data_IF_393414530769
#
_entry.id   IF_393414530769
#
_cell.length_a   1.000
_cell.length_b   1.000
_cell.length_c   1.000
_cell.angle_alpha   90.00
_cell.angle_beta   90.00
_cell.angle_gamma   90.00
#
_symmetry.space_group_name_H-M   'P 1'
#
loop_
_entity.id
_entity.type
_entity.pdbx_description
1 polymer ?
#
# COMPACT_ATOMS: atom_id res chain seq x y z
N UNK A 1 -28.04 -3.30 -7.65
CA UNK A 1 -26.40 -3.57 -8.10
C UNK A 1 -25.96 -2.02 -8.84
N UNK A 2 -24.69 -1.52 -9.31
CA UNK A 2 -24.61 -0.23 -10.15
C UNK A 2 -25.02 -0.69 -11.32
N UNK A 3 -26.26 0.22 -11.53
CA UNK A 3 -26.31 0.07 -13.20
C UNK A 3 -25.84 0.96 -14.48
N UNK A 4 -24.91 1.42 -13.97
CA UNK A 4 -23.99 2.34 -14.79
C UNK A 4 -22.37 2.41 -14.74
N UNK A 5 -21.62 3.23 -15.35
CA UNK A 5 -20.00 3.08 -15.05
C UNK A 5 -19.56 4.33 -14.15
N UNK A 6 -18.47 4.37 -13.48
CA UNK A 6 -18.36 5.17 -12.65
C UNK A 6 -17.10 6.95 -13.42
N UNK A 7 -16.69 7.46 -13.34
CA UNK A 7 -15.87 8.07 -13.67
C UNK A 7 -14.47 8.42 -12.69
N UNK A 8 -13.01 8.18 -13.59
CA UNK A 8 -12.04 7.96 -12.59
C UNK A 8 -11.79 9.68 -11.97
N UNK A 9 -11.18 9.35 -10.29
CA UNK A 9 -11.10 10.58 -9.70
C UNK A 9 -9.37 10.61 -10.31
N UNK A 10 -9.00 12.26 -9.76
CA UNK A 10 -8.43 12.79 -9.94
C UNK A 10 -6.30 12.81 -8.99
N UNK A 11 -6.77 12.23 -7.74
CA UNK A 11 -5.84 11.93 -6.94
C UNK A 11 -6.53 11.29 -5.28
N UNK A 12 -6.19 10.83 -4.23
CA UNK A 12 -6.10 10.68 -2.87
C UNK A 12 -6.54 11.79 -2.29
N UNK A 13 -8.11 11.93 -1.76
CA UNK A 13 -8.03 13.52 -1.24
C UNK A 13 -7.29 13.05 0.41
N UNK A 14 -6.88 14.30 0.79
CA UNK A 14 -6.35 14.06 1.93
C UNK A 14 -7.02 15.01 2.66
N UNK A 15 -7.46 15.00 4.18
CA UNK A 15 -8.56 14.93 5.10
C UNK A 15 -7.64 16.17 5.94
N UNK A 16 -8.06 17.40 5.69
CA UNK A 16 -7.08 18.43 6.42
C UNK A 16 -7.37 18.21 8.24
N UNK A 17 -7.92 18.02 8.83
CA UNK A 17 -7.73 18.08 10.31
C UNK A 17 -6.83 17.07 11.17
N UNK A 18 -7.24 15.77 10.37
CA UNK A 18 -5.79 14.74 10.59
C UNK A 18 -4.93 14.05 9.86
N UNK A 19 -5.22 14.55 8.61
CA UNK A 19 -3.71 14.58 7.23
C UNK A 19 -4.21 13.04 7.28
N UNK A 20 -5.52 12.12 7.43
CA UNK A 20 -5.59 11.02 6.69
C UNK A 20 -5.69 11.12 5.07
N UNK A 21 -5.23 10.14 4.35
CA UNK A 21 -5.50 9.79 3.20
C UNK A 21 -6.22 8.58 3.13
N UNK A 22 -7.17 9.01 2.10
CA UNK A 22 -7.98 7.49 1.83
C UNK A 22 -7.50 7.00 0.80
N UNK A 23 -7.98 5.63 0.19
CA UNK A 23 -7.62 4.67 -0.39
C UNK A 23 -9.44 3.67 -0.68
N UNK A 24 -9.65 3.84 -1.92
CA UNK A 24 -10.69 2.97 -2.00
C UNK A 24 -10.61 1.45 -3.07
N UNK A 25 -10.90 0.10 -1.88
CA UNK A 25 -10.52 -1.16 -2.56
C UNK A 25 -9.58 -1.02 -2.85
N UNK A 26 -8.75 -1.14 -4.22
CA UNK A 26 -7.33 -1.83 -4.93
C UNK A 26 -6.67 -0.22 -4.87
N UNK A 27 -7.34 0.48 -4.95
CA UNK A 27 -6.25 1.62 -4.58
C UNK A 27 -5.11 1.50 -3.72
N UNK A 28 -4.95 0.29 -2.81
CA UNK A 28 -3.31 0.86 -1.53
C UNK A 28 -2.91 0.18 -2.00
N UNK A 29 -3.03 -1.20 -3.19
CA UNK A 29 -2.47 -1.81 -3.74
C UNK A 29 -0.89 -1.14 -4.74
N UNK A 30 -1.34 0.28 -5.06
CA UNK A 30 -0.50 0.99 -6.24
C UNK A 30 0.21 1.73 -4.95
N UNK A 31 1.80 1.61 -5.27
CA UNK A 31 2.85 2.18 -4.46
C UNK A 31 2.67 3.55 -5.09
N UNK A 32 2.83 4.09 -5.64
CA UNK A 32 2.88 5.45 -6.42
C UNK A 32 1.37 6.45 -5.59
N UNK A 33 0.59 6.08 -5.71
CA UNK A 33 -0.61 6.74 -5.70
C UNK A 33 -0.63 6.78 -3.66
N UNK A 34 -0.18 5.62 -2.90
CA UNK A 34 -0.50 5.99 -1.42
C UNK A 34 1.48 6.58 -1.07
N UNK A 35 2.41 6.79 -1.84
CA UNK A 35 3.50 7.18 -1.71
C UNK A 35 3.13 9.29 -2.28
N UNK A 36 2.36 9.00 -3.00
CA UNK A 36 2.13 10.83 -3.33
C UNK A 36 1.26 11.69 -2.50
N UNK A 37 0.20 10.34 -1.47
CA UNK A 37 -0.04 10.81 -0.47
C UNK A 37 0.22 10.92 0.61
N UNK A 38 1.64 10.21 1.30
CA UNK A 38 2.30 10.20 1.95
C UNK A 38 3.19 11.44 1.66
N UNK A 39 3.97 12.35 0.78
CA UNK A 39 4.54 13.38 0.18
C UNK A 39 3.82 14.63 -0.04
N UNK A 40 2.34 14.17 0.47
CA UNK A 40 1.51 15.40 0.74
C UNK A 40 1.45 15.70 2.23
N UNK A 41 1.52 15.21 3.04
CA UNK A 41 1.38 15.05 4.52
C UNK A 41 0.69 14.25 5.42
N UNK A 42 0.44 13.50 4.29
CA UNK A 42 -0.51 12.30 5.17
C UNK A 42 0.02 11.53 6.16
N UNK A 43 -0.05 11.49 7.20
CA UNK A 43 0.17 10.77 8.88
C UNK A 43 -0.73 9.45 8.94
N UNK A 44 -1.72 8.86 7.92
CA UNK A 44 -2.25 7.64 8.29
C UNK A 44 -3.14 7.45 6.94
N UNK A 45 -3.31 5.94 6.76
CA UNK A 45 -4.01 5.42 5.67
C UNK A 45 -5.14 5.01 6.30
N UNK A 46 -6.25 5.40 5.40
CA UNK A 46 -7.71 5.13 6.04
C UNK A 46 -8.29 3.84 4.32
N UNK A 47 -8.08 3.33 4.34
CA UNK A 47 -8.79 2.16 3.42
C UNK A 47 -10.18 1.60 3.47
N UNK A 48 -11.02 1.96 2.44
CA UNK A 48 -12.82 1.43 2.57
C UNK A 48 -12.42 0.33 1.24
N UNK A 49 -12.89 -1.12 1.94
CA UNK A 49 -12.78 -1.70 0.65
C UNK A 49 -14.24 -2.86 1.33
N UNK A 50 -14.10 -3.81 0.17
CA UNK A 50 -15.05 -5.01 -0.23
C UNK A 50 -14.38 -6.07 -0.62
N UNK A 51 -13.99 -6.67 -0.08
CA UNK A 51 -13.32 -8.46 -0.45
C UNK A 51 -14.20 -9.03 -0.98
N UNK A 52 -15.90 -9.26 -1.19
CA UNK A 52 -16.46 -10.18 -0.98
C UNK A 52 -16.90 -10.35 -2.74
N UNK A 53 -16.03 -9.62 -3.65
CA UNK A 53 -15.88 -9.84 -5.03
C UNK A 53 -14.68 -11.17 -4.83
N UNK A 54 -14.04 -11.38 -4.41
CA UNK A 54 -13.52 -12.90 -4.09
C UNK A 54 -13.79 -13.80 -3.22
N UNK A 55 -14.51 -14.72 -3.62
CA UNK A 55 -15.39 -15.54 -2.72
C UNK A 55 -14.43 -16.54 -2.68
N UNK A 56 -14.44 -17.28 -1.94
CA UNK A 56 -13.28 -18.84 -1.59
C UNK A 56 -11.65 -18.56 -1.98
N UNK A 57 -11.08 -17.65 -1.96
CA UNK A 57 -9.82 -17.13 -2.64
C UNK A 57 -8.95 -16.65 -1.50
N UNK A 58 -7.64 -16.85 -1.97
CA UNK A 58 -6.92 -16.70 -0.99
C UNK A 58 -5.89 -14.83 -1.57
N UNK A 59 -7.03 -14.18 -2.19
CA UNK A 59 -6.91 -12.62 -2.66
C UNK A 59 -6.92 -11.70 -1.83
N UNK A 60 -8.39 -12.05 -0.82
CA UNK A 60 -8.34 -10.48 0.34
C UNK A 60 -7.17 -10.72 1.14
N UNK A 61 -6.81 -11.89 1.38
CA UNK A 61 -5.49 -12.42 2.22
C UNK A 61 -4.21 -11.04 1.49
N UNK A 62 -3.88 -11.48 0.42
CA UNK A 62 -2.84 -11.08 -0.65
C UNK A 62 -2.54 -9.19 -0.25
N UNK A 63 -4.40 -9.15 -0.84
CA UNK A 63 -4.70 -7.55 -0.73
C UNK A 63 -4.23 -6.83 0.47
N UNK A 64 -4.72 -7.58 1.74
CA UNK A 64 -4.11 -7.17 2.82
C UNK A 64 -2.92 -6.97 2.94
N UNK A 65 -2.10 -8.17 2.78
CA UNK A 65 -0.58 -7.81 2.56
C UNK A 65 -0.52 -6.45 1.88
N UNK A 66 -0.55 -6.56 0.98
CA UNK A 66 -0.14 -5.48 0.05
C UNK A 66 -0.26 -4.16 0.85
N UNK A 67 -1.38 -4.13 1.42
CA UNK A 67 -1.84 -2.77 2.54
C UNK A 67 -0.98 -2.71 3.61
N UNK A 68 -0.50 -3.86 4.35
CA UNK A 68 0.72 -3.16 5.23
C UNK A 68 1.95 -2.97 4.73
N UNK A 69 2.26 -3.22 3.52
CA UNK A 69 3.64 -3.20 2.99
C UNK A 69 3.87 -1.77 2.16
N UNK A 70 2.49 -1.10 2.09
CA UNK A 70 2.59 0.28 1.99
C UNK A 70 2.55 1.22 3.07
N UNK A 71 2.28 0.36 4.40
CA UNK A 71 2.31 1.29 5.62
C UNK A 71 3.74 1.39 5.70
N UNK A 72 4.04 0.23 5.59
CA UNK A 72 5.68 0.22 6.15
C UNK A 72 6.82 1.00 4.96
N UNK A 73 6.23 1.27 3.65
CA UNK A 73 6.67 2.13 2.95
C UNK A 73 7.10 3.21 2.98
N UNK A 74 5.61 3.61 3.64
CA UNK A 74 5.90 5.00 3.53
C UNK A 74 5.70 5.39 5.51
N UNK A 75 6.29 4.38 6.49
CA UNK A 75 6.14 4.88 7.27
C UNK A 75 4.82 5.59 8.17
N UNK A 76 3.87 5.05 8.07
CA UNK A 76 2.67 5.61 8.65
C UNK A 76 1.67 4.49 8.74
N UNK A 77 0.40 4.66 9.70
CA UNK A 77 -0.42 3.11 9.72
C UNK A 77 -1.37 3.53 9.18
N UNK A 78 -2.43 2.41 8.74
CA UNK A 78 -3.19 1.99 8.24
C UNK A 78 -4.04 2.19 9.01
N UNK A 79 -4.99 2.22 8.57
CA UNK A 79 -7.06 1.82 9.19
C UNK A 79 -7.41 0.99 8.08
N UNK A 80 -7.85 -0.10 8.26
CA UNK A 80 -9.05 -0.46 7.28
C UNK A 80 -9.79 -1.33 7.65
N UNK A 81 -10.82 -0.64 6.98
CA UNK A 81 -12.11 -0.97 6.96
C UNK A 81 -13.13 -1.48 5.90
N UNK A 82 -13.30 -3.10 6.10
CA UNK A 82 -14.13 -4.17 5.05
C UNK A 82 -15.15 -4.42 5.31
N UNK A 83 -15.78 -4.27 3.98
CA UNK A 83 -17.11 -4.88 4.62
C UNK A 83 -17.26 -6.63 4.77
N UNK A 84 -16.45 -7.50 4.12
CA UNK A 84 -16.71 -8.54 3.50
C UNK A 84 -15.00 -9.15 3.37
N UNK A 85 -14.83 -9.43 4.65
CA UNK A 85 -12.74 -9.74 4.78
C UNK A 85 -12.23 -9.18 5.79
N UNK A 86 -11.17 -8.65 5.79
CA UNK A 86 -10.16 -8.31 6.75
C UNK A 86 -10.62 -6.98 7.40
N UNK A 87 -11.01 -6.57 7.70
CA UNK A 87 -11.03 -5.33 8.91
C UNK A 87 -10.06 -5.08 9.95
N UNK A 88 -8.91 -4.36 9.76
CA UNK A 88 -7.91 -4.77 10.57
C UNK A 88 -7.17 -2.93 11.40
N UNK A 89 -6.18 -3.07 11.81
CA UNK A 89 -5.49 -1.50 12.42
C UNK A 89 -3.94 -2.41 12.85
N UNK A 90 -3.01 -1.31 11.03
CA UNK A 90 -1.82 -1.83 11.12
C UNK A 90 -0.95 -0.50 11.57
N UNK A 91 0.42 -0.59 12.38
CA UNK A 91 1.26 0.15 12.76
C UNK A 91 2.07 0.36 11.40
N UNK A 92 2.90 2.04 11.54
CA UNK A 92 3.81 2.09 10.48
C UNK A 92 5.10 0.68 10.29
N UNK A 93 5.09 -0.19 11.00
CA UNK A 93 6.22 -1.43 10.93
C UNK A 93 5.34 -2.20 10.20
N UNK A 94 4.01 -2.22 9.77
CA UNK A 94 3.32 -2.81 9.16
C UNK A 94 3.00 -4.15 9.95
N UNK A 95 3.06 -4.10 11.50
CA UNK A 95 2.48 -5.12 12.48
C UNK A 95 0.98 -4.87 12.57
N UNK A 96 0.48 -6.27 12.80
CA UNK A 96 -1.40 -5.82 13.20
C UNK A 96 -1.44 -5.65 14.18
N UNK A 97 -1.93 -4.42 14.62
CA UNK A 97 -2.39 -3.95 15.68
C UNK A 97 -3.18 -4.70 16.59
N UNK A 98 -4.72 -4.91 15.57
CA UNK A 98 -5.86 -6.02 15.97
C UNK A 98 -6.58 -5.84 14.93
N UNK A 99 -7.37 -7.14 14.64
CA UNK A 99 -7.65 -7.47 13.57
C UNK A 99 -8.80 -8.35 13.31
N UNK A 100 -10.25 -8.19 12.63
CA UNK A 100 -11.09 -9.16 12.45
C UNK A 100 -10.88 -10.01 11.34
N UNK A 101 -10.45 -10.91 11.05
CA UNK A 101 -10.48 -11.85 10.18
C UNK A 101 -11.26 -12.89 8.98
N UNK A 102 -12.51 -12.70 10.16
CA UNK A 102 -13.76 -13.54 9.46
C UNK A 102 -14.33 -12.33 8.19
N UNK A 103 -14.67 -13.56 7.28
CA UNK A 103 -14.82 -12.76 5.42
C UNK A 103 -16.51 -12.55 6.01
N UNK A 104 -17.25 -13.43 6.53
CA UNK A 104 -18.60 -13.09 6.62
C UNK A 104 -19.37 -12.90 7.91
N UNK A 105 -18.99 -12.52 8.89
CA UNK A 105 -19.44 -12.03 10.37
C UNK A 105 -19.39 -10.94 10.29
N UNK A 106 -20.78 -10.13 10.54
CA UNK A 106 -21.38 -8.56 11.13
C UNK A 106 -20.69 -8.32 12.57
N UNK A 107 -19.79 -7.33 12.49
CA UNK A 107 -18.84 -6.55 13.86
C UNK A 107 -18.57 -5.41 13.73
N UNK A 108 -17.80 -5.21 14.95
CA UNK A 108 -16.95 -3.89 14.88
C UNK A 108 -15.53 -4.46 15.67
N UNK A 109 -14.72 -3.53 14.77
CA UNK A 109 -13.28 -3.48 15.48
C UNK A 109 -12.88 -2.00 16.33
N UNK A 110 -12.90 -2.13 17.71
CA UNK A 110 -12.48 -1.12 18.88
C UNK A 110 -11.38 -0.98 18.67
N UNK A 111 -10.34 -0.14 18.12
CA UNK A 111 -8.58 -0.18 18.46
C UNK A 111 -8.25 0.73 18.82
N UNK A 112 -7.92 1.49 20.00
CA UNK A 112 -6.04 2.48 19.83
C UNK A 112 -5.15 2.44 18.70
N UNK A 113 -5.87 3.17 17.80
CA UNK A 113 -4.59 3.24 16.42
C UNK A 113 -3.20 4.00 16.88
N UNK A 114 -2.15 3.33 16.44
CA UNK A 114 -0.61 4.28 16.68
C UNK A 114 -1.06 5.12 15.66
N UNK A 115 -0.54 6.63 15.68
CA UNK A 115 -0.53 7.78 14.93
C UNK A 115 0.59 7.71 14.69
N UNK A 116 2.00 6.69 15.43
CA UNK A 116 3.36 6.87 14.89
C UNK A 116 3.68 7.35 13.20
N UNK A 117 4.49 7.98 12.81
CA UNK A 117 4.55 8.51 11.47
C UNK A 117 6.02 9.04 11.42
N UNK A 118 6.95 8.30 10.44
CA UNK A 118 8.12 8.58 10.22
C UNK A 118 8.36 8.86 8.59
N UNK A 119 9.52 9.48 7.67
CA UNK A 119 10.23 9.05 6.54
C UNK A 119 10.94 7.88 6.34
N UNK A 120 10.30 7.38 5.61
CA UNK A 120 11.52 6.18 5.04
C UNK A 120 11.99 6.51 3.97
N UNK A 121 13.16 5.67 3.60
CA UNK A 121 13.97 5.47 2.21
C UNK A 121 12.92 6.07 0.93
N UNK A 122 11.70 4.86 1.20
CA UNK A 122 11.18 4.61 -0.14
C UNK A 122 10.28 5.92 0.13
N UNK A 123 9.87 6.44 0.88
CA UNK A 123 9.05 7.81 0.92
C UNK A 123 9.88 9.09 0.05
N UNK A 124 11.05 8.81 0.19
CA UNK A 124 11.41 9.96 -0.13
C UNK A 124 12.43 9.62 -1.40
N UNK A 125 12.64 7.95 -2.02
CA UNK A 125 13.20 8.31 -3.12
C UNK A 125 12.99 7.07 -4.05
N UNK A 126 11.57 6.93 -3.16
CA UNK A 126 10.38 5.46 -4.06
C UNK A 126 11.04 4.74 -4.99
N UNK A 127 10.73 4.77 -5.97
CA UNK A 127 10.71 3.77 -7.02
C UNK A 127 12.09 3.76 -8.15
N UNK A 128 13.20 4.93 -7.56
CA UNK A 128 14.27 5.28 -8.35
C UNK A 128 15.42 4.41 -7.87
N UNK A 129 15.48 4.49 -6.39
CA UNK A 129 16.86 3.16 -5.96
C UNK A 129 16.78 1.97 -6.89
N UNK A 130 15.49 1.45 -7.20
CA UNK A 130 15.71 -0.30 -7.59
C UNK A 130 15.65 0.02 -9.34
N UNK A 131 15.36 1.14 -9.63
CA UNK A 131 16.00 1.48 -10.96
C UNK A 131 17.29 2.00 -11.21
N UNK A 132 18.05 2.59 -10.62
CA UNK A 132 19.27 2.91 -10.57
C UNK A 132 20.20 1.65 -10.43
N UNK A 133 19.79 0.53 -9.25
CA UNK A 133 20.59 -0.30 -9.18
C UNK A 133 20.38 -1.85 -9.77
N UNK A 134 19.14 -1.28 -10.78
CA UNK A 134 18.67 -2.57 -11.34
C UNK A 134 19.69 -2.05 -13.35
N UNK A 135 19.81 -0.91 -13.12
CA UNK A 135 20.65 -0.11 -14.41
C UNK A 135 22.16 -0.44 -14.21
N UNK A 136 22.16 -0.24 -13.03
CA UNK A 136 24.03 -0.48 -12.49
C UNK A 136 24.39 -2.37 -13.03
N UNK A 137 23.29 -3.04 -12.51
CA UNK A 137 23.53 -4.26 -12.77
C UNK A 137 23.91 -5.01 -14.55
N UNK A 138 22.69 -4.53 -15.26
CA UNK A 138 22.07 -4.09 -16.58
C UNK A 138 23.55 -3.70 -17.31
N UNK A 139 24.20 -3.10 -17.14
CA UNK A 139 25.53 -1.88 -17.28
C UNK A 139 26.74 -3.02 -16.89
N UNK A 140 27.04 -3.18 -15.93
CA UNK A 140 28.06 -3.91 -15.30
C UNK A 140 28.07 -5.40 -16.45
N UNK A 141 26.67 -6.14 -16.61
CA UNK A 141 26.91 -7.12 -17.24
C UNK A 141 27.15 -7.03 -18.83
N UNK A 142 26.97 -5.95 -19.28
CA UNK A 142 27.12 -5.64 -20.87
C UNK A 142 28.46 -5.25 -20.88
N UNK A 143 29.23 -4.52 -20.17
CA UNK A 143 30.73 -4.24 -19.97
C UNK A 143 31.53 -5.48 -20.05
N UNK A 144 31.05 -6.66 -18.28
CA UNK A 144 31.77 -7.89 -19.08
C UNK A 144 31.63 -8.63 -20.33
N UNK A 145 30.26 -8.60 -20.37
CA UNK A 145 30.19 -9.56 -21.89
C UNK A 145 31.36 -8.74 -23.37
N UNK A 146 31.23 -8.24 -23.27
CA UNK A 146 32.14 -7.01 -23.88
C UNK A 146 33.83 -7.64 -23.68
N UNK A 147 34.49 -7.39 -22.34
CA UNK A 147 35.72 -7.62 -22.24
C UNK A 147 35.73 -9.23 -22.78
N UNK A 148 35.04 -10.26 -22.22
CA UNK A 148 35.03 -11.50 -22.72
C UNK A 148 34.87 -11.85 -24.38
N UNK A 149 34.22 -11.21 -25.18
CA UNK A 149 34.37 -11.17 -26.76
C UNK A 149 35.48 -10.84 -27.33
N UNK A 150 36.52 -9.69 -26.67
CA UNK A 150 37.43 -9.37 -26.79
C UNK A 150 38.96 -10.03 -26.29
N UNK A 151 38.51 -10.73 -25.67
CA UNK A 151 39.47 -11.60 -25.05
C UNK A 151 39.98 -12.88 -25.77
N UNK A 152 38.45 -13.73 -26.79
CA UNK A 152 38.27 -14.38 -27.29
C UNK A 152 38.71 -14.06 -29.13
#
# INVERSE_FOLDING_TARGET
GIASSFTKGDESKIFSDKNYAFSICYEETFSNIMRKAKNKGAKCFVNLTNDAYFPKSKLFRQHFDHAKIRAIENGIPLIRACNTGITAVVDSFGRVVDAMYKEDQAGALFVKAPLFSYKTIYSLFGDYLVILFSSLVIISYFIQHKRRNKNE
#
